data_IF_379831812061
#
_entry.id   IF_379831812061
#
_cell.length_a   1.000
_cell.length_b   1.000
_cell.length_c   1.000
_cell.angle_alpha   90.00
_cell.angle_beta   90.00
_cell.angle_gamma   90.00
#
_symmetry.space_group_name_H-M   'P 1'
#
loop_
_entity.id
_entity.type
_entity.pdbx_description
1 polymer ?
#
# COMPACT_ATOMS: atom_id res chain seq x y z
N UNK A 1 2.40 -11.70 -12.91
CA UNK A 1 1.69 -11.55 -11.21
C UNK A 1 1.90 -10.54 -10.86
N UNK A 2 0.85 -9.82 -10.19
CA UNK A 2 0.86 -8.68 -9.22
C UNK A 2 1.71 -9.12 -8.14
N UNK A 3 2.13 -8.60 -7.37
CA UNK A 3 2.31 -8.91 -5.74
C UNK A 3 2.12 -7.42 -4.85
N UNK A 4 1.61 -7.89 -3.77
CA UNK A 4 0.89 -6.44 -2.86
C UNK A 4 2.38 -5.88 -2.64
N UNK A 5 2.08 -4.77 -1.53
CA UNK A 5 2.90 -3.61 -1.92
C UNK A 5 4.26 -3.65 -2.67
N UNK A 6 3.89 -3.48 -4.40
CA UNK A 6 4.71 -3.13 -5.11
C UNK A 6 4.18 -2.16 -5.86
N UNK A 7 5.30 -1.73 -6.88
CA UNK A 7 5.01 -0.65 -7.76
C UNK A 7 4.56 -1.19 -9.10
N UNK A 8 3.47 -1.21 -9.93
CA UNK A 8 3.54 -1.57 -11.15
C UNK A 8 3.29 -0.42 -12.19
N UNK A 9 3.85 -0.86 -13.66
CA UNK A 9 3.55 0.09 -14.68
C UNK A 9 2.45 -0.01 -15.52
N UNK A 10 1.63 0.50 -15.52
CA UNK A 10 0.31 0.19 -16.42
C UNK A 10 0.45 0.96 -18.06
N UNK A 11 0.57 0.27 -18.80
CA UNK A 11 0.55 0.69 -20.63
C UNK A 11 -1.03 0.37 -21.13
N UNK A 12 -1.62 1.31 -21.52
CA UNK A 12 -3.01 1.64 -22.40
C UNK A 12 -2.94 1.74 -23.69
N UNK A 13 -3.10 0.68 -24.20
CA UNK A 13 -2.82 0.63 -25.95
C UNK A 13 -4.28 0.21 -26.48
N UNK A 14 -5.68 0.68 -25.85
CA UNK A 14 -6.63 0.49 -26.27
C UNK A 14 -7.68 1.52 -27.41
N UNK A 15 -8.72 1.65 -26.74
CA UNK A 15 -9.55 2.36 -27.70
C UNK A 15 -8.91 3.60 -27.70
N UNK A 16 -8.87 4.12 -26.48
CA UNK A 16 -8.37 6.24 -26.27
C UNK A 16 -7.74 6.75 -27.08
N UNK A 17 -6.47 5.30 -27.09
CA UNK A 17 -5.21 5.93 -27.71
C UNK A 17 -5.08 5.46 -29.16
N UNK A 18 -6.10 4.52 -29.67
CA UNK A 18 -6.11 4.32 -31.27
C UNK A 18 -7.34 5.26 -31.44
N UNK A 19 -8.08 5.82 -30.99
CA UNK A 19 -9.10 7.36 -31.45
C UNK A 19 -8.30 8.53 -30.97
N UNK A 20 -6.45 8.49 -30.46
CA UNK A 20 -6.01 9.60 -29.94
C UNK A 20 -6.33 10.63 -29.08
N UNK A 21 -7.35 9.97 -28.35
CA UNK A 21 -7.55 11.13 -27.31
C UNK A 21 -6.08 11.94 -26.64
N UNK A 22 -6.77 13.13 -26.16
CA UNK A 22 -5.91 14.30 -25.37
C UNK A 22 -5.38 13.42 -23.97
N UNK A 23 -6.15 12.94 -23.57
CA UNK A 23 -6.21 12.22 -21.89
C UNK A 23 -6.88 11.28 -21.88
N UNK A 24 -6.37 10.50 -20.87
CA UNK A 24 -6.83 9.38 -20.34
C UNK A 24 -6.50 8.94 -18.87
N UNK A 25 -7.39 8.73 -18.42
CA UNK A 25 -7.70 8.75 -16.64
C UNK A 25 -7.61 7.04 -16.43
N UNK A 26 -6.77 6.67 -15.17
CA UNK A 26 -7.29 5.12 -15.08
C UNK A 26 -7.97 5.29 -13.60
N UNK A 27 -8.92 4.53 -13.66
CA UNK A 27 -9.96 4.36 -12.11
C UNK A 27 -9.65 3.01 -11.67
N UNK A 28 -9.08 3.36 -10.51
CA UNK A 28 -9.00 1.95 -9.74
C UNK A 28 -9.10 1.43 -8.52
N UNK A 29 -9.03 0.61 -8.13
CA UNK A 29 -9.51 0.12 -6.68
C UNK A 29 -9.53 -1.24 -6.35
N UNK A 30 -9.35 -1.49 -5.32
CA UNK A 30 -8.88 -2.93 -4.54
C UNK A 30 -10.34 -3.80 -3.89
N UNK A 31 -9.58 -5.13 -4.39
CA UNK A 31 -10.86 -5.98 -3.71
C UNK A 31 -12.37 -5.65 -4.51
N UNK A 32 -13.58 -6.39 -3.95
CA UNK A 32 -14.58 -6.74 -4.84
C UNK A 32 -15.11 -5.37 -4.60
N UNK A 33 -15.14 -4.31 -3.57
CA UNK A 33 -15.76 -3.04 -3.29
C UNK A 33 -15.35 -2.07 -3.63
N UNK A 34 -14.12 -2.59 -4.11
CA UNK A 34 -13.02 -1.26 -4.81
C UNK A 34 -12.92 0.04 -3.90
N UNK A 35 -12.24 -0.74 -3.07
CA UNK A 35 -11.25 -0.57 -1.82
C UNK A 35 -10.73 0.69 -2.30
N UNK A 36 -10.27 1.43 -1.64
CA UNK A 36 -9.33 2.84 -1.72
C UNK A 36 -9.10 3.23 -3.38
N UNK A 37 -10.57 3.58 -3.39
CA UNK A 37 -10.69 4.39 -4.77
C UNK A 37 -9.98 4.95 -5.22
N UNK A 38 -9.21 5.61 -6.37
CA UNK A 38 -8.40 6.35 -6.77
C UNK A 38 -8.28 6.36 -8.39
N UNK A 39 -8.10 7.86 -8.96
CA UNK A 39 -8.15 8.28 -10.53
C UNK A 39 -6.80 8.89 -10.61
N UNK A 40 -6.10 8.37 -11.69
CA UNK A 40 -4.44 9.21 -11.61
C UNK A 40 -5.11 9.36 -13.54
N UNK A 41 -4.31 10.34 -13.95
CA UNK A 41 -4.21 10.67 -15.23
C UNK A 41 -2.80 9.97 -15.42
N UNK A 42 -3.39 9.83 -17.03
CA UNK A 42 -1.73 8.49 -17.82
C UNK A 42 -1.30 9.69 -18.16
N UNK A 43 0.42 9.14 -18.27
CA UNK A 43 1.14 9.73 -19.43
C UNK A 43 0.89 9.37 -20.69
N UNK A 44 0.87 9.93 -21.78
CA UNK A 44 1.00 10.23 -23.21
C UNK A 44 2.62 9.80 -23.70
N UNK A 45 2.07 8.67 -24.40
CA UNK A 45 3.62 8.26 -24.99
C UNK A 45 3.18 7.86 -26.16
N UNK A 46 4.75 7.73 -26.65
CA UNK A 46 4.46 7.44 -28.28
C UNK A 46 3.86 5.46 -28.54
N UNK A 47 3.98 4.96 -27.55
CA UNK A 47 3.62 3.50 -27.46
C UNK A 47 2.48 3.32 -26.71
N UNK A 48 1.83 4.25 -26.00
CA UNK A 48 0.54 4.05 -25.28
C UNK A 48 0.31 5.43 -24.34
N UNK A 49 -0.74 5.10 -23.21
CA UNK A 49 -0.79 6.25 -21.94
C UNK A 49 0.14 5.30 -20.98
N UNK A 50 0.44 5.68 -20.40
CA UNK A 50 1.50 5.12 -19.29
C UNK A 50 0.78 5.77 -17.44
N UNK A 51 0.95 5.11 -16.51
CA UNK A 51 1.07 5.43 -15.23
C UNK A 51 1.59 4.23 -14.20
N UNK A 52 2.60 4.79 -13.65
CA UNK A 52 2.61 4.09 -12.24
C UNK A 52 1.62 4.08 -10.90
N UNK A 53 1.46 2.63 -10.70
CA UNK A 53 0.23 2.96 -9.48
C UNK A 53 0.98 1.97 -8.28
N UNK A 54 1.31 1.95 -7.15
CA UNK A 54 1.22 1.52 -5.90
C UNK A 54 0.02 0.64 -5.31
N UNK A 55 0.78 -0.76 -5.49
CA UNK A 55 -0.09 -2.24 -5.13
C UNK A 55 0.08 -2.19 -3.61
N UNK A 56 -1.50 -1.69 -3.01
CA UNK A 56 -1.92 -1.82 -1.70
C UNK A 56 -1.93 -3.06 -1.38
N UNK A 57 -2.24 -3.23 -0.04
CA UNK A 57 -3.15 -4.29 0.35
C UNK A 57 -4.62 -4.79 -0.23
N UNK A 58 -4.69 -6.52 -0.52
CA UNK A 58 -5.86 -6.56 -1.07
C UNK A 58 -5.74 -7.44 -2.13
N UNK A 59 -6.97 -8.52 -2.53
CA UNK A 59 -6.74 -9.93 -2.96
C UNK A 59 -6.82 -9.59 -4.82
N UNK A 60 -7.80 -8.53 -5.23
CA UNK A 60 -7.68 -8.27 -6.48
C UNK A 60 -7.38 -6.53 -6.41
N UNK A 61 -6.84 -6.11 -7.86
CA UNK A 61 -6.72 -4.70 -8.42
C UNK A 61 -7.73 -4.69 -9.80
N UNK A 62 -8.47 -3.92 -9.47
CA UNK A 62 -9.84 -3.83 -10.11
C UNK A 62 -9.29 -2.62 -11.01
N UNK A 63 -9.59 -2.07 -12.32
CA UNK A 63 -9.45 -0.67 -13.48
C UNK A 63 -10.18 -0.27 -13.98
N UNK A 64 -10.48 0.30 -14.60
CA UNK A 64 -11.10 1.09 -16.04
C UNK A 64 -10.14 2.22 -16.68
N UNK A 65 -10.58 2.39 -17.58
CA UNK A 65 -10.47 3.95 -18.13
C UNK A 65 -11.44 4.94 -18.37
N UNK A 66 -10.97 6.01 -18.44
CA UNK A 66 -11.69 7.13 -18.84
C UNK A 66 -11.14 8.01 -19.69
N UNK A 67 -11.28 8.73 -20.63
CA UNK A 67 -11.26 10.22 -21.50
C UNK A 67 -11.80 11.25 -20.78
N UNK A 68 -11.16 12.53 -21.61
CA UNK A 68 -11.51 13.81 -21.37
C UNK A 68 -12.88 13.89 -21.41
N UNK A 69 -13.72 13.34 -22.39
CA UNK A 69 -14.68 13.31 -22.39
C UNK A 69 -15.58 12.42 -21.71
N UNK A 70 -15.43 11.87 -20.54
CA UNK A 70 -16.35 10.38 -19.72
C UNK A 70 -16.76 9.83 -20.39
N UNK A 71 -16.17 8.94 -21.42
CA UNK A 71 -16.43 7.85 -21.77
C UNK A 71 -15.67 7.09 -21.59
N UNK A 72 -15.98 5.72 -20.76
CA UNK A 72 -15.26 4.66 -20.13
C UNK A 72 -15.35 3.42 -20.94
N UNK A 73 -13.66 2.83 -20.69
CA UNK A 73 -13.82 1.74 -21.11
C UNK A 73 -13.28 0.85 -20.45
N UNK A 74 -14.40 -0.08 -19.68
CA UNK A 74 -14.32 -0.98 -18.90
C UNK A 74 -14.19 -2.23 -19.15
N UNK A 75 -14.01 -2.81 -20.44
CA UNK A 75 -13.91 -4.34 -20.67
C UNK A 75 -15.17 -4.79 -20.74
N UNK A 76 -16.18 -4.00 -21.55
CA UNK A 76 -17.31 -4.35 -21.89
C UNK A 76 -18.62 -4.78 -20.26
N UNK A 77 -18.11 -3.69 -19.78
CA UNK A 77 -18.47 -3.67 -18.55
C UNK A 77 -18.60 -4.55 -17.59
N UNK A 78 -17.29 -5.30 -17.60
CA UNK A 78 -16.39 -6.33 -16.79
C UNK A 78 -15.51 -6.11 -15.76
N UNK A 79 -15.17 -4.40 -16.40
CA UNK A 79 -13.76 -4.00 -15.74
C UNK A 79 -12.37 -4.76 -15.85
N UNK A 80 -11.26 -4.34 -15.44
CA UNK A 80 -10.07 -4.96 -15.25
C UNK A 80 -9.72 -5.76 -14.42
N UNK A 81 -9.57 -7.08 -14.61
CA UNK A 81 -9.55 -7.73 -12.43
C UNK A 81 -8.75 -8.33 -12.90
N UNK A 82 -7.26 -8.60 -12.06
CA UNK A 82 -5.95 -9.17 -11.98
C UNK A 82 -5.92 -9.49 -10.23
N UNK A 83 -5.83 -10.51 -9.98
CA UNK A 83 -5.47 -11.15 -8.62
C UNK A 83 -4.23 -10.64 -8.08
N UNK A 84 -4.06 -10.22 -6.73
CA UNK A 84 -2.73 -9.68 -5.98
C UNK A 84 -2.52 -10.70 -5.63
N UNK A 85 -1.13 -11.10 -5.46
CA UNK A 85 -0.44 -12.44 -4.73
C UNK A 85 -0.23 -11.52 -3.09
N UNK A 86 -0.28 -12.44 -1.97
CA UNK A 86 0.24 -11.87 -0.97
C UNK A 86 1.71 -12.02 -1.28
N UNK A 87 3.09 -11.48 -0.63
CA UNK A 87 4.43 -11.41 -0.48
C UNK A 87 4.20 -12.45 0.96
N UNK A 88 4.44 -13.64 0.29
CA UNK A 88 5.14 -14.87 1.48
C UNK A 88 6.07 -14.30 1.87
N UNK A 89 5.98 -13.76 3.06
CA UNK A 89 7.06 -13.55 4.07
C UNK A 89 7.26 -14.91 4.11
N UNK A 90 8.64 -14.82 3.67
CA UNK A 90 9.64 -16.46 3.84
C UNK A 90 10.02 -16.14 5.36
N UNK A 91 8.82 -17.16 6.10
CA UNK A 91 9.41 -17.48 7.18
C UNK A 91 10.16 -18.19 7.05
N UNK A 92 11.73 -17.85 7.40
CA UNK A 92 12.68 -18.43 7.03
C UNK A 92 12.44 -19.77 8.13
N UNK A 93 11.70 -20.73 7.77
CA UNK A 93 12.15 -21.79 8.51
C UNK A 93 13.61 -22.23 8.34
N UNK A 94 14.12 -22.18 9.69
CA UNK A 94 15.36 -22.60 9.97
C UNK A 94 14.88 -23.53 10.01
N UNK A 95 15.83 -24.72 9.57
CA UNK A 95 15.95 -26.14 9.26
C UNK A 95 16.71 -26.39 10.40
N UNK A 96 15.93 -26.85 11.09
CA UNK A 96 16.57 -27.70 12.42
C UNK A 96 17.94 -27.92 12.51
N UNK A 97 18.59 -26.94 12.75
CA UNK A 97 19.78 -26.96 13.44
C UNK A 97 19.48 -26.99 14.99
N UNK A 98 20.03 -27.68 15.61
CA UNK A 98 19.64 -27.79 17.33
C UNK A 98 20.51 -26.31 17.84
N UNK A 99 19.65 -25.42 17.70
CA UNK A 99 19.87 -24.41 18.42
C UNK A 99 20.31 -24.36 19.96
N UNK A 100 21.58 -24.17 19.97
CA UNK A 100 22.21 -24.29 21.90
C UNK A 100 21.05 -23.19 22.48
N UNK A 101 21.01 -23.60 24.03
CA UNK A 101 20.32 -23.05 25.13
C UNK A 101 20.59 -21.61 24.85
N UNK A 102 21.83 -20.94 24.77
CA UNK A 102 22.90 -19.92 24.74
C UNK A 102 22.14 -19.02 23.30
N UNK A 103 21.65 -19.44 22.61
CA UNK A 103 21.20 -18.32 20.81
C UNK A 103 19.98 -18.42 21.19
N UNK A 104 19.27 -19.23 21.88
CA UNK A 104 17.79 -19.02 22.39
C UNK A 104 17.52 -17.58 23.03
N UNK A 105 18.79 -17.84 23.72
CA UNK A 105 18.41 -16.63 25.17
C UNK A 105 18.93 -15.33 24.75
N UNK A 106 20.02 -15.35 23.82
CA UNK A 106 20.35 -13.84 23.11
C UNK A 106 18.98 -13.21 22.54
N UNK A 107 18.66 -13.96 21.42
CA UNK A 107 17.03 -13.30 20.23
C UNK A 107 16.24 -13.10 21.66
N UNK A 108 15.61 -14.16 22.54
CA UNK A 108 14.49 -13.35 23.26
C UNK A 108 15.40 -12.23 24.00
N UNK A 109 16.22 -11.74 24.27
CA UNK A 109 16.62 -10.37 25.02
C UNK A 109 16.81 -9.54 23.95
N UNK A 110 16.85 -9.64 22.38
CA UNK A 110 16.67 -8.67 21.25
C UNK A 110 15.35 -8.31 21.14
N UNK A 111 14.85 -9.33 20.69
CA UNK A 111 13.06 -8.95 20.86
C UNK A 111 12.67 -8.33 22.38
N UNK A 112 12.82 -8.62 23.07
CA UNK A 112 12.12 -8.00 24.30
C UNK A 112 12.94 -6.03 24.05
N UNK A 113 14.50 -6.38 23.89
CA UNK A 113 15.09 -4.77 23.69
C UNK A 113 14.77 -3.87 22.90
N UNK A 114 13.67 -4.56 21.84
CA UNK A 114 13.39 -3.80 20.62
C UNK A 114 11.68 -3.42 20.83
N UNK A 115 11.22 -4.02 21.75
CA UNK A 115 9.66 -3.62 22.22
C UNK A 115 9.67 -2.60 23.27
N UNK A 116 10.75 -2.48 23.96
CA UNK A 116 10.96 -1.68 25.17
C UNK A 116 11.63 -0.15 23.98
N UNK A 117 11.99 -0.51 23.04
CA UNK A 117 12.90 1.21 22.47
C UNK A 117 11.15 1.51 21.62
N UNK A 118 10.55 0.84 20.90
CA UNK A 118 9.48 0.44 19.92
C UNK A 118 8.28 1.70 21.26
N UNK A 119 8.19 1.12 22.57
CA UNK A 119 7.33 1.41 23.71
C UNK A 119 7.31 2.95 24.28
N UNK A 120 8.75 3.21 24.37
CA UNK A 120 9.54 4.25 24.41
C UNK A 120 9.50 6.07 23.78
N UNK A 121 9.81 5.29 22.04
CA UNK A 121 9.07 6.40 21.17
C UNK A 121 8.24 6.28 21.06
N UNK A 122 6.43 5.46 21.49
CA UNK A 122 5.32 5.98 21.32
C UNK A 122 5.03 7.00 22.20
N UNK A 123 6.00 7.07 23.61
CA UNK A 123 5.44 7.44 24.78
C UNK A 123 6.13 8.57 24.60
N UNK A 124 7.13 8.68 24.01
CA UNK A 124 7.85 10.66 23.63
C UNK A 124 7.09 10.79 22.64
N UNK A 125 6.30 10.15 21.32
CA UNK A 125 5.72 10.96 20.45
C UNK A 125 4.07 11.30 21.09
N UNK A 126 3.29 10.59 21.92
CA UNK A 126 2.36 10.65 22.18
C UNK A 126 2.35 11.97 23.82
N UNK A 127 3.21 12.05 23.95
CA UNK A 127 3.30 12.55 25.93
C UNK A 127 3.98 13.97 24.87
N UNK A 128 4.72 14.11 24.77
CA UNK A 128 5.81 15.07 24.74
C UNK A 128 4.54 16.46 23.59
N UNK A 129 4.01 16.39 22.89
CA UNK A 129 2.94 17.40 22.41
C UNK A 129 1.81 17.39 23.65
N UNK A 130 1.49 17.09 24.29
CA UNK A 130 0.47 17.10 25.04
C UNK A 130 1.57 18.00 26.58
N UNK A 131 2.60 17.69 26.74
CA UNK A 131 3.37 18.71 27.69
C UNK A 131 3.44 19.94 27.29
N UNK A 132 3.77 20.26 25.92
CA UNK A 132 4.07 21.72 24.84
C UNK A 132 2.69 22.09 25.33
N UNK A 133 1.71 21.32 25.02
CA UNK A 133 0.30 22.19 24.71
C UNK A 133 -0.22 22.70 26.24
N UNK A 134 0.48 22.08 26.97
CA UNK A 134 0.01 23.08 28.63
C UNK A 134 -0.99 21.98 29.46
N UNK A 135 -2.14 21.48 28.45
CA UNK A 135 -2.78 20.18 29.00
C UNK A 135 -2.26 19.76 30.16
N UNK A 136 -1.20 19.00 30.03
CA UNK A 136 -1.08 18.23 31.50
C UNK A 136 -0.56 19.04 32.67
N UNK A 137 -0.69 19.90 32.62
CA UNK A 137 -0.25 20.74 34.11
C UNK A 137 -1.63 21.14 34.82
N UNK A 138 -3.01 21.37 34.13
CA UNK A 138 -4.37 21.26 34.35
C UNK A 138 -4.69 19.83 35.48
N UNK A 139 -4.25 18.63 34.66
CA UNK A 139 -4.51 17.64 35.63
C UNK A 139 -3.63 17.13 36.80
N UNK A 140 -2.74 18.15 36.92
CA UNK A 140 -2.25 17.73 38.24
C UNK A 140 -2.30 19.00 38.99
N UNK A 141 -3.08 19.92 39.23
CA UNK A 141 -3.25 21.03 39.83
C UNK A 141 -4.98 20.30 40.23
N UNK A 142 -5.66 19.38 40.40
CA UNK A 142 -7.03 18.97 40.59
C UNK A 142 -6.90 17.67 41.02
N UNK A 143 -5.88 17.45 41.61
CA UNK A 143 -5.92 16.27 42.95
C UNK A 143 -5.15 16.75 44.04
#
# INVERSE_FOLDING_TARGET
KLVENSNIKISYTGKFFQENSEEVFIHYGFGINWDNLNEIKMEKTELGFQAEIFLGEGDTFNFCFRNNNNEWDNNDCKNYVFEIEKKQNELLVLEDEPVSLGSARKLRKSYLWSKKIRLAVYKIITYFPKILSGNYKRRLSEN
#
